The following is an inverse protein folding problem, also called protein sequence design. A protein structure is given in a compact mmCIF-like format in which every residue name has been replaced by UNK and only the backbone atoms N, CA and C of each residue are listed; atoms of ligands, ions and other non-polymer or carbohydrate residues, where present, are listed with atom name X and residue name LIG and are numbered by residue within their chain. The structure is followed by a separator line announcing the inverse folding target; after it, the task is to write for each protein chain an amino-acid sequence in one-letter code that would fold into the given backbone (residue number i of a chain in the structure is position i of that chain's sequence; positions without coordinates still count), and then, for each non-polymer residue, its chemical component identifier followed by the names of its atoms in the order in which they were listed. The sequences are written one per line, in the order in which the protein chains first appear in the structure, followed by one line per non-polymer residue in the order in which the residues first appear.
data_IF_773600471300
#
_entry.id   IF_773600471300
#
_cell.length_a   1.000
_cell.length_b   1.000
_cell.length_c   1.000
_cell.angle_alpha   90.00
_cell.angle_beta   90.00
_cell.angle_gamma   90.00
#
_symmetry.space_group_name_H-M   'P 1'
#
loop_
_entity.id
_entity.type
_entity.pdbx_description
1 polymer ?
#
# COMPACT_ATOMS: atom_id res chain seq x y z
N UNK A 1 30.33 -27.25 -28.07
CA UNK A 1 29.71 -25.66 -27.86
C UNK A 1 28.28 -25.80 -27.41
N UNK A 2 28.43 -26.35 -25.66
CA UNK A 2 27.78 -25.69 -24.70
C UNK A 2 28.12 -24.67 -24.23
N UNK A 3 27.39 -24.01 -23.57
CA UNK A 3 28.17 -22.45 -22.87
C UNK A 3 27.73 -21.04 -23.37
N UNK A 4 27.28 -20.37 -24.28
CA UNK A 4 26.29 -19.18 -24.10
C UNK A 4 25.31 -18.62 -23.64
N UNK A 5 24.43 -19.34 -23.44
CA UNK A 5 22.86 -19.52 -22.85
C UNK A 5 22.64 -19.45 -21.06
N UNK A 6 23.97 -20.58 -20.53
CA UNK A 6 24.04 -20.56 -19.23
C UNK A 6 24.72 -19.51 -18.12
N UNK A 7 25.29 -18.53 -19.03
CA UNK A 7 26.42 -17.05 -18.45
C UNK A 7 25.41 -15.97 -18.53
N UNK A 8 24.13 -16.20 -19.45
CA UNK A 8 22.99 -14.31 -19.31
C UNK A 8 22.58 -14.43 -18.90
N UNK A 9 21.36 -15.99 -18.53
CA UNK A 9 20.32 -16.66 -17.08
C UNK A 9 20.74 -16.89 -16.02
N UNK A 10 21.37 -16.16 -14.55
CA UNK A 10 21.44 -16.73 -13.89
C UNK A 10 20.71 -18.48 -13.86
N UNK A 11 21.40 -19.15 -13.27
CA UNK A 11 20.98 -20.75 -12.69
C UNK A 11 19.74 -20.41 -11.72
N UNK A 12 18.48 -20.51 -12.35
CA UNK A 12 16.89 -21.23 -12.17
C UNK A 12 15.85 -20.36 -11.94
N UNK A 13 15.76 -20.52 -13.20
CA UNK A 13 14.25 -20.19 -13.08
C UNK A 13 13.45 -20.69 -12.03
N UNK A 14 12.46 -19.74 -10.68
CA UNK A 14 12.27 -20.95 -10.16
C UNK A 14 11.00 -21.46 -10.65
N UNK A 15 10.14 -22.13 -9.71
CA UNK A 15 9.10 -23.15 -10.10
C UNK A 15 8.13 -22.16 -10.03
N UNK A 16 6.98 -22.73 -11.62
CA UNK A 16 5.73 -21.78 -11.81
C UNK A 16 5.22 -21.67 -10.20
N UNK A 17 5.19 -22.66 -9.69
CA UNK A 17 4.40 -22.63 -8.26
C UNK A 17 5.07 -21.57 -7.72
N UNK A 18 5.95 -21.71 -7.43
CA UNK A 18 6.75 -20.78 -6.11
C UNK A 18 6.62 -19.34 -6.39
N UNK A 19 7.11 -19.08 -7.95
CA UNK A 19 6.42 -17.58 -8.35
C UNK A 19 4.97 -17.29 -8.27
N UNK A 20 3.99 -18.16 -8.79
CA UNK A 20 2.72 -17.85 -8.26
C UNK A 20 2.62 -17.51 -6.91
N UNK A 21 2.84 -18.53 -6.14
CA UNK A 21 3.26 -17.77 -4.58
C UNK A 21 3.42 -16.91 -4.28
N UNK A 22 4.36 -16.58 -4.75
CA UNK A 22 5.26 -15.55 -4.12
C UNK A 22 4.51 -13.88 -4.90
N UNK A 23 4.19 -14.15 -5.79
CA UNK A 23 2.63 -13.04 -6.61
C UNK A 23 1.58 -13.60 -5.99
N UNK A 24 1.02 -14.23 -5.54
CA UNK A 24 0.24 -14.46 -4.88
C UNK A 24 -0.10 -13.48 -3.43
N UNK A 25 1.07 -13.91 -2.72
CA UNK A 25 1.68 -12.92 -1.50
C UNK A 25 1.85 -11.66 -1.50
N UNK A 26 2.52 -11.27 -2.92
CA UNK A 26 2.58 -9.90 -2.96
C UNK A 26 1.56 -9.18 -3.13
N UNK A 27 0.11 -9.80 -3.99
CA UNK A 27 -1.32 -8.94 -3.89
C UNK A 27 -1.61 -9.11 -2.83
N UNK A 28 -1.91 -9.96 -2.24
CA UNK A 28 -2.79 -9.54 -0.68
C UNK A 28 -1.45 -9.02 0.51
N UNK A 29 -0.73 -9.05 0.20
CA UNK A 29 0.41 -7.43 1.41
C UNK A 29 -0.08 -6.40 0.32
N UNK A 30 -0.37 -6.22 -1.08
CA UNK A 30 -0.83 -4.82 -1.75
C UNK A 30 -2.17 -4.53 -0.88
N UNK A 31 -3.30 -5.69 -1.24
CA UNK A 31 -4.15 -5.30 -0.88
C UNK A 31 -4.55 -5.02 0.66
N UNK A 32 -3.77 -6.02 1.57
CA UNK A 32 -3.58 -5.18 2.92
C UNK A 32 -3.60 -3.86 3.70
N UNK A 33 -2.27 -3.58 2.65
CA UNK A 33 -1.61 -2.07 2.15
C UNK A 33 -2.49 -0.89 1.98
N UNK A 34 -3.22 -1.52 1.30
CA UNK A 34 -4.85 -0.42 0.89
C UNK A 34 -5.51 -0.44 1.97
N UNK A 35 -5.75 -1.75 2.23
CA UNK A 35 -7.21 -1.89 3.62
C UNK A 35 -6.84 -0.53 4.67
N UNK A 36 -5.40 -1.13 5.16
CA UNK A 36 -4.87 -0.01 5.98
C UNK A 36 -4.65 0.86 6.06
N UNK A 37 -4.49 1.42 4.45
CA UNK A 37 -4.24 3.06 4.10
C UNK A 37 -5.53 3.56 4.54
N UNK A 38 -7.00 3.41 4.31
CA UNK A 38 -8.28 3.81 4.93
C UNK A 38 -8.62 3.26 6.25
N UNK A 39 -7.93 2.81 7.16
CA UNK A 39 -8.26 2.23 8.52
C UNK A 39 -8.40 3.70 9.25
N UNK A 40 -9.33 3.35 10.02
CA UNK A 40 -9.09 4.72 11.10
C UNK A 40 -8.02 4.59 11.88
N UNK A 41 -7.21 3.46 12.56
CA UNK A 41 -6.41 3.53 13.19
C UNK A 41 -4.45 4.40 12.68
N UNK A 42 -4.93 4.00 11.05
CA UNK A 42 -3.38 4.52 10.47
C UNK A 42 -3.85 5.87 10.30
N UNK A 43 -5.35 6.67 9.83
CA UNK A 43 -5.54 7.80 9.67
C UNK A 43 -5.44 9.18 10.78
N UNK A 44 -5.46 8.64 12.01
CA UNK A 44 -5.78 9.00 13.43
C UNK A 44 -4.35 9.16 13.31
N UNK A 45 -3.02 7.91 13.31
CA UNK A 45 -2.08 8.08 13.70
C UNK A 45 -1.05 9.60 12.65
N UNK A 46 -1.95 9.61 11.50
CA UNK A 46 -1.19 10.77 10.97
C UNK A 46 -1.92 12.06 11.17
N UNK A 47 -2.78 12.14 11.41
CA UNK A 47 -3.23 13.25 12.48
C UNK A 47 -2.57 13.67 13.60
N UNK A 48 -2.37 12.12 14.41
CA UNK A 48 -1.62 12.92 15.87
C UNK A 48 -0.17 12.95 15.30
N UNK A 49 0.52 12.63 14.30
CA UNK A 49 1.78 12.87 13.85
C UNK A 49 1.81 14.10 13.46
N UNK A 50 1.26 14.69 12.49
CA UNK A 50 1.25 16.36 12.50
C UNK A 50 0.87 17.17 13.30
N UNK A 51 -0.02 16.82 14.56
CA UNK A 51 -0.63 17.66 15.64
C UNK A 51 0.52 17.65 16.25
N UNK A 52 1.43 16.21 16.77
CA UNK A 52 2.41 16.17 17.86
C UNK A 52 3.69 17.03 16.93
N UNK A 53 3.78 16.74 15.81
CA UNK A 53 4.73 17.29 15.22
C UNK A 53 5.01 19.06 15.21
N UNK A 54 3.56 19.59 15.26
CA UNK A 54 3.03 20.80 15.21
C UNK A 54 4.20 21.91 16.56
N UNK A 55 4.58 22.97 15.75
CA UNK A 55 5.18 23.68 16.70
C UNK A 55 4.24 24.33 18.39
N UNK A 56 2.73 24.63 17.83
CA UNK A 56 1.93 25.32 18.53
C UNK A 56 1.74 24.42 19.87
N UNK A 57 1.64 22.47 19.52
CA UNK A 57 1.53 21.13 20.42
C UNK A 57 2.65 21.57 21.17
N UNK A 58 3.98 21.84 20.56
CA UNK A 58 5.45 22.03 21.70
C UNK A 58 5.27 22.89 22.56
N UNK A 59 4.75 23.91 22.11
CA UNK A 59 5.07 24.84 23.18
C UNK A 59 3.54 24.93 24.29
N UNK A 60 2.42 24.39 23.50
CA UNK A 60 1.75 23.99 24.91
C UNK A 60 2.25 23.47 25.87
N UNK A 61 2.80 21.87 25.44
CA UNK A 61 3.08 21.05 26.32
C UNK A 61 4.78 21.43 26.82
N UNK A 62 5.73 22.71 26.08
CA UNK A 62 6.33 23.12 26.94
C UNK A 62 6.22 23.94 27.98
N UNK A 63 5.05 25.01 27.44
CA UNK A 63 4.61 25.77 28.54
C UNK A 63 4.01 25.23 29.50
N UNK A 64 2.99 23.99 30.07
CA UNK A 64 2.71 23.05 30.96
C UNK A 64 3.80 22.58 31.63
N UNK A 65 4.42 22.17 31.22
CA UNK A 65 6.00 21.39 32.21
C UNK A 65 6.77 22.72 32.49
N UNK A 66 7.03 23.69 32.07
CA UNK A 66 7.81 24.63 32.64
C UNK A 66 7.09 25.95 33.32
N UNK A 67 5.92 26.04 33.57
CA UNK A 67 5.16 26.65 34.09
C UNK A 67 5.33 26.49 35.29
N UNK A 68 5.60 27.19 36.61
CA UNK A 68 5.74 26.78 38.06
C UNK A 68 4.96 27.96 38.65
N UNK A 69 4.66 27.73 39.85
CA UNK A 69 3.52 28.91 41.00
C UNK A 69 4.58 29.60 40.64
N UNK A 70 5.90 30.17 40.67
CA UNK A 70 6.60 31.18 41.06
C UNK A 70 6.35 32.27 39.73
N UNK A 71 5.49 31.70 38.48
CA UNK A 71 5.86 32.50 37.33
C UNK A 71 4.51 33.13 37.71
N UNK A 72 3.12 32.39 38.59
CA UNK A 72 1.51 33.10 38.57
C UNK A 72 1.61 34.43 38.84
N UNK A 73 0.41 35.30 38.68
CA UNK A 73 0.35 36.71 39.47
C UNK A 73 -0.55 36.40 40.58
N UNK A 74 -0.81 34.88 41.19
CA UNK A 74 -0.88 34.51 42.29
C UNK A 74 0.04 34.71 43.43
N UNK A 75 1.55 33.99 42.77
CA UNK A 75 2.67 34.17 43.58
C UNK A 75 3.29 35.58 44.05
N UNK A 76 2.83 36.42 42.89
CA UNK A 76 3.18 37.80 42.51
C UNK A 76 2.43 38.68 44.39
N UNK A 77 1.06 38.07 44.21
CA UNK A 77 0.20 38.90 45.34
C UNK A 77 0.79 37.57 46.90
N UNK A 78 0.89 36.68 46.85
CA UNK A 78 1.82 36.04 47.69
C UNK A 78 2.57 36.70 48.28
N UNK A 79 3.95 36.63 47.14
CA UNK A 79 5.34 37.84 47.52
C UNK A 79 4.98 38.98 48.29
N UNK A 80 4.42 40.03 47.83
CA UNK A 80 3.75 40.84 48.47
C UNK A 80 3.08 41.24 50.05
N UNK A 81 1.95 40.14 49.81
CA UNK A 81 1.50 39.71 51.10
C UNK A 81 2.80 39.31 52.24
N UNK A 82 3.73 38.49 52.07
CA UNK A 82 4.78 38.24 52.94
C UNK A 82 5.45 39.31 53.12
N UNK A 83 5.88 40.63 52.10
CA UNK A 83 6.58 41.73 51.85
C UNK A 83 5.69 42.63 53.42
N UNK A 84 4.48 42.73 53.04
CA UNK A 84 4.05 43.92 53.95
C UNK A 84 3.41 43.24 55.36
N UNK A 85 3.71 41.75 55.46
CA UNK A 85 3.85 40.88 56.46
C UNK A 85 4.75 41.23 57.58
N UNK A 86 6.23 41.85 57.03
CA UNK A 86 7.50 41.93 57.47
C UNK A 86 7.12 43.59 57.84
N UNK A 87 6.19 44.24 57.43
CA UNK A 87 6.16 45.56 57.80
C UNK A 87 5.73 46.27 59.23
N UNK A 88 6.71 47.41 59.22
CA UNK A 88 6.50 47.72 61.23
C UNK A 88 4.95 48.09 61.41
N UNK A 89 4.37 48.47 60.19
CA UNK A 89 2.90 48.86 60.61
C UNK A 89 2.22 47.79 60.61
N UNK A 90 2.14 47.00 59.70
CA UNK A 90 1.31 45.27 60.28
C UNK A 90 2.02 44.59 61.49
N UNK A 91 3.33 44.89 61.94
CA UNK A 91 3.72 44.20 63.15
C UNK A 91 3.05 45.18 64.60
N UNK A 92 2.73 46.58 64.54
CA UNK A 92 2.50 47.15 65.13
C UNK A 92 0.71 46.97 65.20
N UNK A 93 0.14 46.66 64.27
CA UNK A 93 -1.26 46.75 64.44
C UNK A 93 -1.71 45.19 64.80
N UNK A 94 -0.59 43.97 64.66
CA UNK A 94 -0.93 43.02 65.55
C UNK A 94 -0.77 42.69 67.01
N UNK A 95 0.37 44.11 66.89
CA UNK A 95 1.04 44.04 68.69
C UNK A 95 -0.10 44.53 69.39
N UNK A 96 -1.00 46.06 68.86
CA UNK A 96 -2.29 46.48 68.88
C UNK A 96 -3.29 46.14 69.47
N UNK A 97 -3.79 45.04 68.67
CA UNK A 97 -5.09 43.55 68.66
C UNK A 97 -4.58 42.72 69.87
N UNK A 98 -3.34 42.36 70.09
CA UNK A 98 -2.89 41.62 71.04
C UNK A 98 -3.20 42.23 72.50
N UNK A 99 -3.31 43.43 72.67
CA UNK A 99 -3.17 44.28 73.81
C UNK A 99 -4.07 44.84 74.00
N UNK A 100 -5.56 44.58 73.47
CA UNK A 100 -6.96 44.87 73.52
C UNK A 100 -6.85 46.50 72.88
N UNK A 101 -5.57 47.13 72.85
CA UNK A 101 -5.90 48.53 72.59
C UNK A 101 -6.38 49.06 70.64
N UNK A 102 -8.15 48.42 70.77
CA UNK A 102 -9.01 48.67 69.98
C UNK A 102 -9.32 49.64 68.72
N UNK A 103 -8.96 51.14 69.68
CA UNK A 103 -9.29 52.30 69.34
C UNK A 103 -8.09 52.68 68.31
N UNK A 104 -6.59 52.48 68.93
CA UNK A 104 -5.49 52.48 67.92
C UNK A 104 -5.72 51.75 66.84
N UNK A 105 -5.87 50.53 67.30
CA UNK A 105 -5.49 49.80 65.95
C UNK A 105 -6.64 50.16 64.54
N UNK A 106 -7.80 49.96 65.24
CA UNK A 106 -8.84 50.77 64.07
C UNK A 106 -8.53 51.91 63.14
N UNK A 107 -7.53 52.67 63.89
CA UNK A 107 -7.04 54.26 63.43
C UNK A 107 -5.76 53.97 62.26
N UNK A 108 -5.61 52.60 62.61
CA UNK A 108 -4.12 52.40 62.20
C UNK A 108 -4.78 51.34 60.75
N UNK A 109 -6.17 50.94 60.98
CA UNK A 109 -6.29 49.47 59.85
C UNK A 109 -6.67 50.80 58.61
N UNK A 110 -7.58 52.09 59.00
CA UNK A 110 -7.74 53.12 58.05
C UNK A 110 -5.87 53.23 56.87
N UNK A 111 -4.95 52.80 57.57
CA UNK A 111 -4.05 53.17 56.61
C UNK A 111 -4.14 52.41 55.36
N UNK A 112 -3.41 52.65 54.45
CA UNK A 112 -3.72 52.25 52.93
C UNK A 112 -2.93 50.78 52.76
N UNK A 113 -1.30 51.25 54.14
CA UNK A 113 -0.94 49.96 54.29
C UNK A 113 -1.53 48.69 54.73
N UNK A 114 -2.21 49.02 55.58
CA UNK A 114 -2.97 48.13 56.75
C UNK A 114 -4.14 47.45 55.66
N UNK A 115 -4.53 48.27 55.18
CA UNK A 115 -5.76 47.71 53.95
C UNK A 115 -5.72 46.70 52.88
N UNK A 116 -4.28 47.28 52.87
CA UNK A 116 -3.40 46.20 51.31
C UNK A 116 -2.95 44.90 51.86
N UNK A 117 -2.37 45.09 52.99
CA UNK A 117 -2.29 44.05 53.75
C UNK A 117 -3.52 42.97 54.18
N UNK A 118 -4.33 43.63 54.45
CA UNK A 118 -6.06 42.76 54.82
C UNK A 118 -6.89 41.77 54.05
N UNK A 119 -6.96 42.87 52.45
CA UNK A 119 -7.10 42.52 51.09
C UNK A 119 -6.07 41.33 50.62
N UNK A 120 -4.94 41.49 50.53
CA UNK A 120 -3.86 40.37 50.10
C UNK A 120 -4.00 38.92 50.98
N UNK A 121 -4.46 39.56 52.51
CA UNK A 121 -4.59 38.34 53.44
C UNK A 121 -5.92 37.62 53.45
N UNK A 122 -6.78 38.24 52.86
CA UNK A 122 -8.07 37.40 52.57
C UNK A 122 -8.10 37.39 51.38
N UNK A 123 -7.46 37.28 50.49
CA UNK A 123 -6.94 36.43 49.11
C UNK A 123 -6.06 35.22 49.05
N UNK A 124 -5.33 35.65 50.02
CA UNK A 124 -4.22 34.24 50.09
C UNK A 124 -4.63 33.36 50.77
N UNK A 125 -5.61 33.54 51.89
CA UNK A 125 -6.89 32.37 52.89
C UNK A 125 -8.08 32.02 51.88
N UNK A 126 -8.04 32.30 50.57
CA UNK A 126 -9.48 32.55 49.84
C UNK A 126 -8.99 31.03 48.75
N UNK A 127 -10.04 30.04 48.85
CA UNK A 127 -9.80 28.73 47.99
C UNK A 127 -9.73 28.80 46.86
N UNK A 128 -9.77 30.40 46.02
CA UNK A 128 -9.62 30.28 44.83
C UNK A 128 -7.61 30.19 44.60
N UNK A 129 -6.98 31.18 45.71
CA UNK A 129 -5.36 30.98 45.59
C UNK A 129 -4.79 29.71 46.39
N UNK A 130 -5.24 28.91 46.98
CA UNK A 130 -5.54 27.61 47.64
C UNK A 130 -5.31 26.23 46.24
N UNK A 131 -6.44 26.60 45.24
CA UNK A 131 -6.89 25.84 44.24
C UNK A 131 -6.05 26.25 43.03
N UNK A 132 -5.73 27.39 42.98
CA UNK A 132 -4.17 27.73 42.05
C UNK A 132 -2.74 26.68 42.63
N UNK A 133 -2.63 27.57 44.20
CA UNK A 133 -1.30 26.47 44.58
C UNK A 133 -1.42 25.14 44.46
N UNK A 134 -2.41 24.50 44.73
CA UNK A 134 -2.37 23.26 44.34
C UNK A 134 -2.57 22.74 43.29
N UNK A 135 -3.36 23.31 42.35
CA UNK A 135 -3.18 22.98 41.11
C UNK A 135 -1.25 23.15 40.18
N UNK A 136 -0.97 24.11 40.50
CA UNK A 136 0.30 24.25 40.38
C UNK A 136 1.81 23.85 40.42
N UNK A 137 1.05 23.37 41.72
CA UNK A 137 2.33 22.26 42.12
C UNK A 137 1.81 20.74 42.36
N UNK A 138 1.01 20.41 41.53
CA UNK A 138 0.44 18.89 40.77
C UNK A 138 1.45 18.66 40.32
N UNK A 139 2.29 17.29 40.44
CA UNK A 139 3.36 16.88 39.97
C UNK A 139 2.93 16.06 38.69
N UNK A 140 1.79 15.51 38.60
CA UNK A 140 0.74 15.12 37.31
C UNK A 140 0.05 15.66 36.78
N UNK A 141 0.14 17.32 37.11
CA UNK A 141 -0.60 18.21 36.22
C UNK A 141 -0.62 18.09 34.96
N UNK A 142 0.73 17.71 34.40
CA UNK A 142 1.39 17.16 32.69
C UNK A 142 0.46 15.92 32.26
N UNK A 143 0.28 14.83 32.90
CA UNK A 143 -0.13 13.92 33.08
C UNK A 143 -1.89 13.76 33.17
N UNK A 144 -2.24 14.73 33.64
CA UNK A 144 -3.89 15.09 33.53
C UNK A 144 -4.12 15.77 32.15
N UNK A 145 -3.38 16.80 31.55
CA UNK A 145 -3.94 17.30 30.64
C UNK A 145 -3.93 16.66 29.07
N UNK A 146 -5.21 17.11 28.26
CA UNK A 146 -5.05 16.40 27.35
C UNK A 146 -4.22 16.28 26.01
N UNK A 147 -3.33 17.15 26.29
CA UNK A 147 -1.82 17.45 25.68
C UNK A 147 -1.00 15.32 26.02
N UNK A 148 -1.16 15.41 27.26
CA UNK A 148 -0.33 13.99 27.76
C UNK A 148 -1.18 12.59 26.86
N UNK A 149 -2.36 13.17 27.02
CA UNK A 149 -3.41 12.09 26.48
C UNK A 149 -2.81 11.67 25.34
N UNK A 150 -3.04 12.77 24.49
CA UNK A 150 -2.51 13.16 22.93
C UNK A 150 -0.78 11.91 22.45
N UNK A 151 -0.02 12.72 23.59
CA UNK A 151 1.12 11.93 23.53
C UNK A 151 1.19 10.60 23.58
N UNK A 152 0.55 10.48 24.53
CA UNK A 152 0.18 8.72 24.72
C UNK A 152 -0.20 7.91 23.97
N UNK A 153 -1.52 8.18 23.02
CA UNK A 153 -2.44 7.53 21.89
C UNK A 153 -1.31 7.42 20.83
N UNK A 154 -0.69 8.63 20.52
CA UNK A 154 0.35 8.74 19.25
C UNK A 154 1.27 7.55 19.72
N UNK A 155 1.66 7.81 20.94
CA UNK A 155 3.08 6.76 21.10
C UNK A 155 2.61 4.97 21.27
N UNK A 156 1.30 5.49 21.52
CA UNK A 156 0.56 3.70 21.80
C UNK A 156 0.82 3.30 20.15
N UNK A 157 -0.07 3.74 19.55
CA UNK A 157 -0.63 3.49 18.00
C UNK A 157 1.24 3.47 17.04
N UNK A 158 2.27 4.30 17.22
CA UNK A 158 3.49 4.08 16.95
C UNK A 158 4.21 2.78 17.21
N UNK A 159 3.83 2.18 18.09
CA UNK A 159 3.97 0.95 18.44
C UNK A 159 3.04 -0.22 18.09
N UNK A 160 1.85 -0.07 17.53
CA UNK A 160 0.94 -0.99 16.91
C UNK A 160 1.98 -1.67 15.67
N UNK A 161 1.47 -2.93 15.76
CA UNK A 161 2.23 -3.47 14.78
C UNK A 161 1.55 -3.37 13.07
N UNK A 162 0.01 -3.31 13.06
CA UNK A 162 -0.36 -2.43 11.76
C UNK A 162 0.04 -1.26 11.23
N UNK A 163 0.88 0.00 12.23
CA UNK A 163 0.97 1.00 11.71
C UNK A 163 2.98 0.74 11.58
N UNK A 164 3.60 -0.06 12.36
CA UNK A 164 4.77 -0.37 12.42
C UNK A 164 5.24 -1.09 10.90
N UNK A 165 4.24 -2.23 10.23
CA UNK A 165 4.09 -2.80 8.67
C UNK A 165 3.72 -1.90 7.69
N UNK A 166 2.81 -0.80 7.87
CA UNK A 166 2.55 0.38 7.51
C UNK A 166 3.37 1.33 6.76
N UNK A 167 4.08 1.73 7.89
CA UNK A 167 5.08 2.96 7.88
C UNK A 167 6.05 1.77 6.83
N UNK A 168 6.83 0.66 7.16
CA UNK A 168 7.57 0.33 6.74
C UNK A 168 7.66 -0.05 5.82
N UNK A 169 6.21 -0.78 5.10
CA UNK A 169 5.41 -1.90 3.74
C UNK A 169 5.81 0.39 2.92
N UNK A 170 5.18 1.22 3.16
CA UNK A 170 5.18 2.39 2.16
C UNK A 170 6.70 3.27 2.05
N UNK A 171 7.56 2.92 3.19
CA UNK A 171 8.90 3.20 2.69
C UNK A 171 9.58 2.30 1.77
N UNK A 172 9.48 1.01 2.07
CA UNK A 172 10.34 0.18 0.99
C UNK A 172 9.41 -0.07 -0.46
N UNK A 173 8.31 -0.04 -0.73
CA UNK A 173 7.26 -0.05 -1.89
C UNK A 173 7.64 -1.00 -2.60
N UNK A 174 7.61 -2.40 -1.96
CA UNK A 174 8.03 -3.84 -2.71
C UNK A 174 6.70 -4.22 -4.04
N UNK A 175 5.77 -3.42 -3.87
CA UNK A 175 4.71 -4.09 -4.97
C UNK A 175 4.78 -3.19 -6.10
N UNK A 176 6.19 -2.86 -6.85
CA UNK A 176 6.81 -1.89 -8.07
C UNK A 176 7.01 -3.26 -8.55
N UNK A 177 7.35 -4.99 -7.89
CA UNK A 177 7.18 -5.96 -9.07
C UNK A 177 5.87 -6.49 -9.81
N UNK A 178 4.87 -6.06 -9.22
CA UNK A 178 3.02 -6.17 -9.57
C UNK A 178 3.04 -5.73 -10.80
N UNK A 179 3.58 -4.79 -11.10
CA UNK A 179 3.40 -3.66 -12.29
C UNK A 179 4.46 -3.97 -13.13
N UNK A 180 5.59 -4.99 -13.10
CA UNK A 180 6.75 -5.07 -14.31
C UNK A 180 5.40 -6.09 -15.22
N UNK A 181 4.57 -6.48 -15.04
CA UNK A 181 3.97 -7.56 -16.19
C UNK A 181 2.67 -7.37 -16.74
N UNK A 182 3.26 -6.51 -17.68
CA UNK A 182 1.59 -6.14 -18.73
C UNK A 182 0.94 -7.67 -18.92
N UNK A 183 -0.52 -8.04 -18.90
CA UNK A 183 -0.75 -9.00 -19.58
C UNK A 183 -1.54 -8.54 -20.93
N UNK A 184 -0.52 -9.83 -21.39
CA UNK A 184 -0.40 -9.12 -23.17
C UNK A 184 -1.90 -10.31 -23.94
N UNK A 185 -1.96 -11.09 -23.34
CA UNK A 185 -2.58 -12.58 -24.14
C UNK A 185 -3.40 -13.54 -22.70
N UNK A 186 -4.47 -13.60 -22.56
CA UNK A 186 -4.84 -14.66 -21.82
C UNK A 186 -5.76 -15.31 -22.84
N UNK A 187 -6.11 -16.70 -21.92
CA UNK A 187 -7.61 -17.64 -22.44
C UNK A 187 -7.68 -18.28 -21.59
N UNK A 188 -8.89 -18.63 -20.82
CA UNK A 188 -8.92 -19.21 -19.88
C UNK A 188 -9.58 -20.93 -20.46
N UNK A 189 -10.24 -20.55 -21.32
CA UNK A 189 -10.72 -21.83 -21.95
C UNK A 189 -12.17 -22.06 -21.65
N UNK A 190 -12.90 -21.45 -20.92
CA UNK A 190 -13.94 -21.78 -20.18
C UNK A 190 -15.48 -21.87 -21.27
N UNK A 191 -15.38 -21.19 -22.24
CA UNK A 191 -15.92 -21.19 -23.19
C UNK A 191 -16.56 -22.35 -24.25
N UNK A 192 -17.89 -22.49 -24.67
CA UNK A 192 -18.58 -24.04 -25.45
C UNK A 192 -17.55 -24.32 -26.87
N UNK A 193 -17.02 -23.56 -27.36
CA UNK A 193 -16.07 -23.50 -28.17
C UNK A 193 -14.86 -22.80 -28.33
N UNK A 194 -14.01 -22.60 -28.68
CA UNK A 194 -12.61 -21.87 -29.50
C UNK A 194 -13.10 -20.39 -29.93
N UNK A 195 -12.57 -19.59 -29.26
CA UNK A 195 -12.55 -18.18 -29.70
C UNK A 195 -11.67 -17.96 -31.11
N UNK A 196 -12.24 -17.58 -31.63
CA UNK A 196 -11.55 -17.48 -33.24
C UNK A 196 -11.27 -16.47 -33.49
N UNK A 197 -11.37 -15.08 -32.80
CA UNK A 197 -10.51 -13.43 -32.56
C UNK A 197 -9.52 -14.01 -31.45
N UNK A 198 -9.04 -14.81 -31.22
CA UNK A 198 -8.28 -14.95 -29.78
C UNK A 198 -7.47 -15.67 -31.14
N UNK A 199 -8.01 -16.73 -31.23
CA UNK A 199 -7.16 -18.47 -31.69
C UNK A 199 -7.15 -18.40 -33.59
N UNK A 200 -6.40 -18.76 -33.87
CA UNK A 200 -5.98 -19.06 -35.30
C UNK A 200 -6.13 -20.28 -35.53
N UNK A 201 -6.90 -21.47 -36.41
CA UNK A 201 -7.01 -23.21 -35.78
C UNK A 201 -5.92 -23.74 -37.46
N UNK A 202 -4.99 -23.02 -38.00
CA UNK A 202 -4.47 -23.49 -39.59
C UNK A 202 -3.70 -22.25 -39.63
N UNK A 203 -3.31 -22.44 -40.69
CA UNK A 203 -1.86 -21.66 -41.34
C UNK A 203 -2.57 -20.16 -41.14
N UNK A 204 -1.58 -19.05 -40.56
CA UNK A 204 -1.60 -18.00 -40.76
C UNK A 204 -2.29 -16.73 -42.25
N UNK A 205 -0.82 -17.79 -43.13
CA UNK A 205 -0.96 -17.32 -44.46
C UNK A 205 -2.31 -17.77 -45.45
N UNK A 206 -2.83 -18.59 -45.18
CA UNK A 206 -3.66 -19.31 -45.61
C UNK A 206 -5.19 -18.68 -44.78
N UNK A 207 -5.13 -18.15 -43.57
CA UNK A 207 -6.44 -17.78 -42.87
C UNK A 207 -6.69 -16.24 -43.28
N UNK A 208 -5.60 -15.50 -43.54
CA UNK A 208 -5.28 -14.01 -43.95
C UNK A 208 -5.43 -13.76 -45.39
N UNK A 209 -5.32 -14.66 -46.00
CA UNK A 209 -4.92 -14.25 -47.67
C UNK A 209 -6.07 -14.93 -47.93
N UNK A 210 -7.00 -16.34 -47.54
CA UNK A 210 -7.35 -17.00 -48.57
C UNK A 210 -8.52 -17.14 -48.10
N UNK A 211 -8.53 -16.95 -46.40
CA UNK A 211 -9.64 -17.34 -45.34
C UNK A 211 -10.02 -19.09 -45.45
N UNK A 212 -9.00 -19.91 -46.04
CA UNK A 212 -9.24 -21.36 -46.01
C UNK A 212 -7.54 -21.93 -45.35
N UNK A 213 -7.45 -23.17 -44.74
CA UNK A 213 -6.89 -23.46 -45.10
C UNK A 213 -6.25 -24.72 -46.17
N UNK A 214 -4.36 -24.48 -45.72
CA UNK A 214 -3.93 -25.67 -46.85
C UNK A 214 -3.21 -25.92 -46.03
N UNK A 215 -2.32 -27.47 -46.70
CA UNK A 215 -1.00 -28.23 -46.53
C UNK A 215 0.31 -27.78 -47.36
N UNK A 216 1.28 -27.53 -46.55
CA UNK A 216 2.35 -27.00 -46.95
C UNK A 216 2.82 -29.18 -48.12
N UNK A 217 3.46 -28.66 -49.16
CA UNK A 217 3.34 -29.95 -49.95
C UNK A 217 4.14 -30.97 -49.32
N UNK A 218 5.28 -30.64 -48.55
CA UNK A 218 5.82 -31.62 -48.05
C UNK A 218 5.53 -32.17 -46.74
N UNK A 219 4.05 -32.15 -46.18
CA UNK A 219 3.65 -32.06 -45.15
C UNK A 219 2.23 -32.91 -44.63
N UNK A 220 2.23 -34.06 -43.81
CA UNK A 220 1.27 -34.46 -43.75
C UNK A 220 0.09 -34.31 -42.86
N UNK A 221 0.25 -32.91 -42.24
CA UNK A 221 -0.92 -33.07 -41.29
C UNK A 221 -1.67 -31.81 -41.80
N UNK A 222 -2.80 -31.99 -41.38
CA UNK A 222 -4.46 -31.23 -42.14
C UNK A 222 -4.51 -30.68 -40.47
N UNK A 223 -4.87 -29.03 -40.26
CA UNK A 223 -5.12 -28.93 -39.48
C UNK A 223 -7.00 -28.37 -39.33
N UNK A 224 -7.56 -29.04 -38.67
CA UNK A 224 -8.66 -28.38 -38.41
C UNK A 224 -9.60 -28.40 -37.17
N UNK A 225 -10.35 -27.48 -37.22
CA UNK A 225 -11.52 -26.80 -36.33
C UNK A 225 -11.91 -27.64 -35.09
N UNK A 226 -12.42 -28.96 -35.92
CA UNK A 226 -13.19 -29.79 -35.17
C UNK A 226 -12.64 -30.82 -34.22
N UNK A 227 -11.22 -30.64 -34.48
CA UNK A 227 -10.60 -31.30 -33.55
C UNK A 227 -10.17 -30.99 -32.41
N UNK A 228 -10.86 -29.67 -32.15
CA UNK A 228 -10.42 -29.23 -30.66
C UNK A 228 -11.95 -29.24 -30.52
N UNK A 229 -11.18 -29.67 -28.46
CA UNK A 229 -12.74 -29.57 -27.65
C UNK A 229 -11.96 -28.74 -26.44
N UNK A 230 -13.10 -27.95 -26.04
CA UNK A 230 -13.14 -27.01 -24.95
C UNK A 230 -13.96 -28.35 -23.78
N UNK A 231 -13.16 -28.33 -22.73
CA UNK A 231 -13.94 -29.03 -21.66
C UNK A 231 -12.77 -28.50 -20.35
N UNK A 232 -13.88 -28.45 -18.97
CA UNK A 232 -13.23 -28.78 -17.47
C UNK A 232 -12.10 -27.59 -18.06
N UNK A 233 -11.99 -26.06 -18.42
CA UNK A 233 -11.26 -25.15 -18.54
C UNK A 233 -10.03 -25.68 -19.48
N UNK A 234 -9.66 -26.46 -20.41
CA UNK A 234 -8.79 -27.16 -21.06
C UNK A 234 -9.20 -27.02 -22.42
N UNK A 235 -8.27 -26.75 -23.22
CA UNK A 235 -8.41 -26.90 -24.50
C UNK A 235 -8.08 -28.44 -24.64
N UNK A 236 -8.71 -29.50 -25.45
CA UNK A 236 -8.13 -30.83 -25.55
C UNK A 236 -7.94 -30.56 -27.39
N UNK A 237 -6.63 -31.56 -27.62
CA UNK A 237 -6.53 -31.47 -29.36
C UNK A 237 -6.25 -33.12 -29.54
N UNK A 238 -7.15 -33.45 -30.64
CA UNK A 238 -7.29 -35.03 -30.94
C UNK A 238 -6.96 -35.11 -32.08
N UNK A 239 -6.12 -36.16 -32.17
CA UNK A 239 -5.42 -36.93 -33.55
C UNK A 239 -6.38 -37.24 -34.15
N UNK A 240 -7.03 -36.99 -35.21
CA UNK A 240 -7.98 -38.39 -36.09
C UNK A 240 -7.37 -38.32 -37.37
N UNK A 241 -6.79 -40.07 -38.00
CA UNK A 241 -6.51 -40.57 -38.74
C UNK A 241 -8.29 -40.29 -40.11
N UNK A 242 -7.93 -39.79 -40.90
CA UNK A 242 -8.60 -39.94 -42.08
C UNK A 242 -8.21 -39.41 -43.27
N UNK A 243 -8.70 -40.05 -44.24
CA UNK A 243 -8.53 -39.73 -45.92
C UNK A 243 -9.21 -38.33 -46.16
N UNK A 244 -8.26 -37.39 -46.53
CA UNK A 244 -8.80 -35.97 -47.11
C UNK A 244 -8.48 -36.01 -47.97
N UNK A 245 -9.28 -34.86 -49.24
CA UNK A 245 -8.98 -33.81 -50.00
C UNK A 245 -8.16 -32.61 -49.88
N UNK A 246 -7.25 -32.89 -49.80
CA UNK A 246 -6.63 -31.18 -49.26
C UNK A 246 -6.14 -30.53 -51.02
N UNK A 247 -6.24 -29.04 -50.96
CA UNK A 247 -5.59 -28.32 -51.25
C UNK A 247 -3.63 -28.10 -51.50
N UNK A 248 -3.05 -28.13 -52.34
CA UNK A 248 -1.58 -27.46 -52.13
C UNK A 248 -1.09 -26.20 -52.67
N UNK A 249 -0.02 -25.77 -51.92
CA UNK A 249 0.34 -24.61 -52.64
C UNK A 249 -0.59 -23.56 -52.85
N UNK A 250 -0.10 -22.46 -52.84
CA UNK A 250 -0.74 -20.65 -52.96
C UNK A 250 -0.71 -20.77 -54.60
N UNK A 251 -0.13 -20.95 -54.95
CA UNK A 251 -0.51 -20.10 -56.51
C UNK A 251 -1.29 -21.55 -57.57
N UNK A 252 -2.42 -20.85 -58.08
CA UNK A 252 -3.55 -21.51 -58.84
C UNK A 252 -3.23 -22.55 -59.00
N UNK A 253 -2.71 -23.99 -59.16
CA UNK A 253 -2.59 -25.20 -59.85
C UNK A 253 -3.37 -26.08 -58.61
N UNK A 254 -4.45 -26.21 -58.76
CA UNK A 254 -5.26 -27.30 -57.76
C UNK A 254 -5.02 -29.12 -57.66
N UNK A 255 -3.60 -29.29 -57.54
CA UNK A 255 -3.37 -30.37 -57.13
C UNK A 255 -4.02 -31.60 -56.25
N UNK A 256 -4.49 -32.51 -56.76
CA UNK A 256 -5.32 -32.86 -55.96
C UNK A 256 -4.35 -34.91 -55.68
N UNK A 257 -4.00 -34.46 -54.44
CA UNK A 257 -3.53 -36.43 -53.58
C UNK A 257 -4.17 -36.62 -52.87
N UNK A 258 -3.95 -37.97 -52.75
CA UNK A 258 -4.65 -38.76 -51.23
C UNK A 258 -3.37 -38.91 -50.42
N UNK A 259 -3.60 -38.34 -49.20
CA UNK A 259 -2.72 -38.17 -47.82
C UNK A 259 -3.32 -38.64 -46.99
N UNK A 260 -2.54 -39.39 -46.17
CA UNK A 260 -2.85 -40.00 -44.69
C UNK A 260 -2.49 -38.81 -43.82
N UNK A 261 -3.60 -38.34 -43.79
CA UNK A 261 -3.59 -36.75 -42.66
C UNK A 261 -3.32 -36.87 -41.00
N UNK A 262 -2.05 -37.14 -40.68
CA UNK A 262 -2.17 -36.68 -38.81
C UNK A 262 -2.69 -35.50 -39.19
N UNK A 263 -3.86 -35.28 -38.65
CA UNK A 263 -4.67 -33.78 -37.64
C UNK A 263 -3.95 -33.71 -36.68
N UNK A 264 -2.38 -32.90 -36.50
CA UNK A 264 -2.36 -31.91 -35.58
C UNK A 264 -3.16 -30.82 -35.67
N UNK A 265 -2.91 -29.54 -34.55
CA UNK A 265 -3.55 -28.73 -34.13
C UNK A 265 -2.57 -27.56 -33.85
N UNK A 266 -2.36 -26.53 -34.68
CA UNK A 266 -1.39 -25.46 -34.44
C UNK A 266 -2.45 -24.49 -33.71
N UNK A 267 -2.21 -24.31 -32.71
CA UNK A 267 -2.81 -22.56 -31.77
C UNK A 267 -1.61 -21.69 -31.93
N UNK A 268 -2.22 -20.77 -32.82
CA UNK A 268 -1.44 -19.16 -32.97
C UNK A 268 -2.12 -18.31 -31.88
N UNK A 269 -2.35 -17.41 -30.85
CA UNK A 269 -2.15 -16.54 -30.39
C UNK A 269 -2.19 -14.92 -31.52
N UNK A 270 -3.40 -14.71 -31.59
CA UNK A 270 -3.19 -13.81 -33.19
C UNK A 270 -2.87 -12.62 -32.65
N UNK A 271 -2.88 -11.76 -31.30
CA UNK A 271 -2.10 -10.98 -30.87
C UNK A 271 -0.02 -10.85 -30.65
N UNK A 272 0.19 -12.49 -30.89
CA UNK A 272 1.86 -12.94 -30.97
C UNK A 272 2.19 -11.91 -32.65
N UNK A 273 1.26 -12.64 -33.64
CA UNK A 273 1.14 -11.93 -35.01
C UNK A 273 1.85 -10.38 -35.33
N UNK A 274 0.87 -9.49 -34.34
CA UNK A 274 0.85 -7.79 -34.57
C UNK A 274 2.26 -7.27 -34.06
N UNK A 275 2.64 -7.94 -33.45
CA UNK A 275 3.95 -7.39 -32.48
C UNK A 275 4.92 -7.47 -33.35
N UNK A 276 5.08 -8.89 -34.11
CA UNK A 276 6.57 -9.62 -34.43
C UNK A 276 6.73 -9.05 -35.92
N UNK A 277 5.61 -8.76 -36.33
CA UNK A 277 5.44 -8.34 -38.01
C UNK A 277 5.44 -7.04 -38.50
N UNK A 278 5.13 -6.13 -37.49
CA UNK A 278 5.47 -4.77 -37.26
C UNK A 278 7.01 -4.21 -37.52
N UNK A 279 7.88 -5.07 -37.59
CA UNK A 279 9.24 -5.69 -37.98
C UNK A 279 9.78 -5.59 -39.35
N UNK A 280 8.67 -6.35 -40.03
CA UNK A 280 8.49 -6.97 -41.75
C UNK A 280 7.52 -6.57 -42.55
N UNK A 281 8.04 -5.52 -43.35
CA UNK A 281 7.33 -5.19 -44.39
C UNK A 281 8.41 -4.81 -45.60
N UNK A 282 8.34 -5.02 -47.20
CA UNK A 282 8.21 -6.16 -47.64
C UNK A 282 9.76 -5.88 -48.44
N UNK A 283 10.62 -6.95 -48.44
CA UNK A 283 11.28 -7.52 -49.53
C UNK A 283 11.39 -8.68 -50.49
N UNK A 284 10.26 -8.71 -51.09
CA UNK A 284 10.55 -9.93 -52.10
C UNK A 284 12.08 -10.78 -52.05
N UNK A 285 12.25 -12.12 -52.01
CA UNK A 285 13.61 -12.64 -52.19
C UNK A 285 13.90 -12.93 -50.46
N UNK A 286 13.48 -14.05 -49.65
CA UNK A 286 13.80 -14.22 -48.78
C UNK A 286 13.59 -16.31 -48.77
N UNK A 287 14.24 -16.84 -49.01
CA UNK A 287 14.26 -18.33 -48.58
C UNK A 287 14.18 -18.32 -47.29
N UNK A 288 13.38 -19.06 -46.73
CA UNK A 288 12.40 -18.99 -45.38
C UNK A 288 13.24 -19.95 -45.13
N UNK A 289 14.30 -19.68 -43.43
CA UNK A 289 14.77 -20.99 -42.54
C UNK A 289 13.79 -21.44 -41.89
N UNK A 290 13.86 -22.64 -42.00
CA UNK A 290 12.91 -24.18 -40.56
C UNK A 290 12.99 -22.89 -39.93
N UNK A 291 12.53 -22.62 -38.55
CA UNK A 291 11.70 -22.55 -37.36
C UNK A 291 10.87 -21.85 -36.88
N UNK A 292 9.80 -22.63 -36.48
CA UNK A 292 9.02 -22.49 -35.00
C UNK A 292 8.08 -23.46 -34.93
N UNK A 293 8.44 -25.13 -34.73
CA UNK A 293 7.61 -25.70 -34.57
C UNK A 293 7.11 -25.71 -32.98
N UNK A 294 5.66 -25.46 -32.43
CA UNK A 294 5.36 -26.00 -31.28
C UNK A 294 3.87 -27.32 -31.16
N UNK A 295 5.15 -28.24 -30.62
CA UNK A 295 4.43 -29.42 -30.56
C UNK A 295 4.00 -29.56 -28.79
N UNK A 296 3.09 -29.02 -28.16
CA UNK A 296 2.36 -28.97 -26.86
C UNK A 296 1.66 -30.05 -26.53
N UNK A 297 2.22 -31.56 -25.94
CA UNK A 297 1.79 -32.58 -24.84
C UNK A 297 1.40 -32.03 -23.83
N UNK A 298 0.44 -31.77 -23.13
CA UNK A 298 -0.31 -31.58 -22.02
C UNK A 298 -1.11 -32.42 -21.51
N UNK A 299 -0.28 -33.15 -20.47
CA UNK A 299 -1.25 -34.47 -19.61
C UNK A 299 -1.14 -34.03 -18.09
N UNK A 300 -2.29 -33.99 -17.62
CA UNK A 300 -2.74 -34.03 -16.19
C UNK A 300 -1.85 -33.30 -15.27
N UNK A 301 -2.18 -32.23 -14.88
CA UNK A 301 -2.60 -31.66 -13.44
C UNK A 301 -2.88 -30.41 -13.45
N UNK A 302 -3.74 -29.47 -13.98
CA UNK A 302 -4.46 -28.01 -13.47
C UNK A 302 -3.18 -26.81 -13.90
N UNK A 303 -2.52 -27.00 -15.36
CA UNK A 303 -1.44 -25.92 -15.16
C UNK A 303 -2.36 -24.79 -15.87
N UNK A 304 -2.58 -23.60 -14.92
CA UNK A 304 -3.02 -21.97 -15.84
C UNK A 304 -1.21 -22.20 -16.84
N UNK A 305 -1.32 -22.28 -17.62
CA UNK A 305 -0.16 -21.38 -18.34
C UNK A 305 -0.80 -20.17 -18.95
N UNK A 306 0.12 -19.39 -18.69
CA UNK A 306 0.16 -17.66 -19.34
C UNK A 306 1.58 -18.03 -20.03
N UNK A 307 1.29 -17.58 -21.36
CA UNK A 307 1.81 -17.55 -21.75
C UNK A 307 2.39 -15.87 -21.85
N UNK A 308 3.43 -16.11 -21.73
CA UNK A 308 4.69 -14.61 -21.16
C UNK A 308 5.40 -14.41 -22.19
N UNK A 309 5.20 -13.32 -23.43
CA UNK A 309 5.72 -12.91 -24.48
C UNK A 309 6.41 -11.51 -23.72
#
# INVERSE_FOLDING_TARGET
MANIFSRLFGSTFPSTEKYENEYNHLRKEQERYHQLEKSASIIRYFELDKLVHSGEFKQKVLKIKKERFKHTEAFQQFKKYKEYKRSNNVKRYHKLLRKDKVNEAEELKKSAEIQTYLSLKDYVESAEFNQIKTDMNDKNRFKRSSEYQLQEEYKALQKSDDVIWFLKTKKNCPFKHLDKWALTFEDNFDGTSLDDKKWITGYYWGKILMNDNYVQANEKQFFKKENIELRDSCAGLFLKMKLVRVKYGILKLDLYQLIFSFHLVLLIPDKALDSSMASLRPRLNLVIPHQLFIVLFCCRNRCRRKLIF
#
